data_IF_747372271957
#
_entry.id   IF_747372271957
#
_cell.length_a   1.000
_cell.length_b   1.000
_cell.length_c   1.000
_cell.angle_alpha   90.00
_cell.angle_beta   90.00
_cell.angle_gamma   90.00
#
_symmetry.space_group_name_H-M   'P 1'
#
loop_
_entity.id
_entity.type
_entity.pdbx_description
1 polymer ?
#
# COMPACT_ATOMS: atom_id res chain seq x y z
N UNK A 1 6.73 8.46 25.58
CA UNK A 1 7.15 7.07 24.82
C UNK A 1 6.63 6.09 24.46
N UNK A 2 5.88 5.80 25.58
CA UNK A 2 4.45 4.44 25.59
C UNK A 2 3.92 4.36 24.30
N UNK A 3 3.75 5.81 23.65
CA UNK A 3 2.83 5.50 21.92
C UNK A 3 3.28 4.77 20.92
N UNK A 4 4.61 5.62 20.76
CA UNK A 4 5.45 5.03 19.85
C UNK A 4 5.70 3.53 19.79
N UNK A 5 6.01 2.73 20.88
CA UNK A 5 6.22 1.68 21.13
C UNK A 5 4.66 0.96 20.92
N UNK A 6 3.43 1.67 20.98
CA UNK A 6 1.85 1.24 20.33
C UNK A 6 1.63 0.98 19.40
N UNK A 7 2.16 2.06 18.52
CA UNK A 7 2.85 2.18 17.08
C UNK A 7 2.88 0.94 16.26
N UNK A 8 3.62 0.60 17.04
CA UNK A 8 5.12 -0.77 16.43
C UNK A 8 4.11 -1.80 16.86
N UNK A 9 3.42 -1.89 18.11
CA UNK A 9 2.83 -3.07 18.62
C UNK A 9 1.67 -3.61 17.45
N UNK A 10 0.95 -2.12 17.24
CA UNK A 10 -0.24 -2.58 15.87
C UNK A 10 0.02 -3.05 14.85
N UNK A 11 1.49 -2.71 13.97
CA UNK A 11 2.09 -3.83 13.46
C UNK A 11 2.20 -4.60 13.31
N UNK A 12 2.98 -5.36 14.70
CA UNK A 12 2.61 -6.89 15.20
C UNK A 12 1.97 -7.55 15.23
N UNK A 13 0.67 -6.78 16.48
CA UNK A 13 -0.63 -7.25 16.01
C UNK A 13 -0.98 -7.81 14.84
N UNK A 14 -1.01 -6.71 13.69
CA UNK A 14 -1.19 -7.00 12.01
C UNK A 14 -0.90 -7.92 11.50
N UNK A 15 0.59 -8.17 12.29
CA UNK A 15 1.48 -9.25 11.31
C UNK A 15 0.43 -10.33 12.22
N UNK A 16 0.84 -10.77 13.46
CA UNK A 16 0.15 -11.90 13.86
C UNK A 16 -1.17 -12.45 13.52
N UNK A 17 -2.32 -11.44 13.48
CA UNK A 17 -3.62 -11.52 13.26
C UNK A 17 -3.58 -12.62 11.46
N UNK A 18 -2.51 -11.61 10.62
CA UNK A 18 -2.86 -12.32 9.11
C UNK A 18 -2.53 -13.57 9.22
N UNK A 19 -0.90 -14.30 10.30
CA UNK A 19 -0.32 -15.23 10.55
C UNK A 19 -1.02 -16.50 10.86
N UNK A 20 -2.12 -15.88 11.61
CA UNK A 20 -3.39 -16.93 12.13
C UNK A 20 -4.30 -17.00 11.43
N UNK A 21 -4.57 -16.26 10.00
CA UNK A 21 -5.30 -16.07 9.57
C UNK A 21 -4.95 -16.21 7.67
N UNK A 22 -4.81 -17.45 7.98
CA UNK A 22 -3.75 -18.06 6.88
C UNK A 22 -4.27 -17.55 5.01
N UNK A 23 -5.84 -18.17 5.05
CA UNK A 23 -6.19 -17.36 3.71
C UNK A 23 -6.48 -16.35 3.61
N UNK A 24 -6.47 -15.34 4.71
CA UNK A 24 -6.84 -13.69 4.30
C UNK A 24 -5.24 -13.34 3.83
N UNK A 25 -4.49 -13.63 4.72
CA UNK A 25 -2.63 -13.75 4.23
C UNK A 25 -2.89 -13.62 2.63
N UNK A 26 -2.89 -15.18 1.97
CA UNK A 26 -2.85 -15.34 1.12
C UNK A 26 -4.06 -14.27 -0.20
N UNK A 27 -5.40 -14.10 0.37
CA UNK A 27 -6.05 -13.11 -0.10
C UNK A 27 -5.33 -11.61 -0.83
N UNK A 28 -5.00 -11.69 0.99
CA UNK A 28 -3.68 -9.84 0.64
C UNK A 28 -2.62 -10.32 -0.23
N UNK A 29 -2.13 -11.21 -0.51
CA UNK A 29 -1.16 -11.41 -1.58
C UNK A 29 -1.40 -11.19 -3.26
N UNK A 30 -3.15 -11.59 -2.89
CA UNK A 30 -3.62 -11.67 -4.30
C UNK A 30 -3.42 -10.63 -5.36
N UNK A 31 -3.66 -9.44 -5.30
CA UNK A 31 -3.43 -8.03 -6.73
C UNK A 31 -1.82 -8.34 -6.40
N UNK A 32 -0.70 -8.74 -6.40
CA UNK A 32 0.68 -8.34 -6.59
C UNK A 32 0.96 -9.85 -7.37
N UNK A 33 0.03 -11.07 -6.94
CA UNK A 33 -0.07 -12.06 -8.09
C UNK A 33 -0.88 -12.33 -9.22
N UNK A 34 -1.65 -11.70 -9.08
CA UNK A 34 -2.36 -11.17 -10.28
C UNK A 34 -1.81 -10.35 -11.24
N UNK A 35 -1.08 -9.22 -10.75
CA UNK A 35 -0.58 -7.83 -11.56
C UNK A 35 1.06 -8.83 -12.37
N UNK A 36 1.68 -9.64 -11.59
CA UNK A 36 2.33 -10.20 -11.64
C UNK A 36 2.07 -11.37 -12.57
N UNK A 37 1.49 -11.97 -12.76
CA UNK A 37 0.82 -12.95 -13.89
C UNK A 37 0.72 -12.33 -15.14
N UNK A 38 -0.58 -11.48 -15.02
CA UNK A 38 -0.46 -10.44 -16.09
C UNK A 38 0.49 -9.93 -16.90
N UNK A 39 1.61 -9.19 -16.15
CA UNK A 39 2.76 -9.07 -17.15
C UNK A 39 3.70 -10.24 -17.45
N UNK A 40 3.83 -11.72 -16.83
CA UNK A 40 4.51 -12.27 -16.81
C UNK A 40 3.86 -12.73 -18.42
N UNK A 41 2.50 -12.88 -18.71
CA UNK A 41 1.81 -13.44 -19.65
C UNK A 41 2.12 -12.36 -20.71
N UNK A 42 2.11 -11.21 -20.49
CA UNK A 42 2.09 -10.18 -21.67
C UNK A 42 3.82 -9.97 -22.07
N UNK A 43 4.80 -10.36 -21.40
CA UNK A 43 6.21 -10.47 -21.94
C UNK A 43 6.58 -11.90 -22.51
N UNK A 44 5.75 -13.12 -21.89
CA UNK A 44 5.60 -14.45 -22.69
C UNK A 44 5.01 -13.99 -23.88
N UNK A 45 4.00 -13.69 -24.15
CA UNK A 45 2.94 -13.17 -25.41
C UNK A 45 4.26 -12.56 -26.22
N UNK A 46 5.11 -11.24 -25.71
CA UNK A 46 5.79 -10.62 -26.52
C UNK A 46 7.25 -11.60 -27.34
N UNK A 47 7.65 -12.10 -26.24
CA UNK A 47 8.69 -13.37 -26.80
C UNK A 47 8.72 -14.38 -27.35
N UNK A 48 7.04 -14.95 -27.89
CA UNK A 48 6.23 -16.48 -28.90
C UNK A 48 6.03 -15.35 -29.73
N UNK A 49 5.80 -14.12 -29.98
CA UNK A 49 4.68 -13.43 -30.87
C UNK A 49 5.25 -12.24 -31.56
N UNK A 50 6.54 -11.90 -30.81
CA UNK A 50 7.37 -10.72 -31.25
C UNK A 50 7.67 -10.30 -32.69
N UNK A 51 8.70 -11.75 -32.81
CA UNK A 51 9.30 -11.50 -34.12
C UNK A 51 8.31 -11.59 -35.58
N UNK A 52 7.33 -12.30 -35.12
CA UNK A 52 5.82 -12.27 -36.04
C UNK A 52 5.32 -11.24 -36.10
N UNK A 53 4.99 -10.30 -35.23
CA UNK A 53 4.63 -8.97 -35.18
C UNK A 53 5.33 -8.32 -35.82
N UNK A 54 6.76 -8.25 -35.48
CA UNK A 54 7.43 -7.09 -36.14
C UNK A 54 7.71 -7.57 -37.41
N UNK A 55 7.89 -8.74 -38.06
CA UNK A 55 7.17 -9.15 -39.50
C UNK A 55 6.28 -8.72 -40.18
N UNK A 56 5.28 -8.73 -39.63
CA UNK A 56 3.74 -8.64 -39.98
C UNK A 56 3.88 -6.55 -40.14
N UNK A 57 4.42 -6.10 -39.11
CA UNK A 57 4.35 -4.86 -39.29
C UNK A 57 5.52 -3.90 -40.19
N UNK A 58 6.40 -4.96 -41.10
CA UNK A 58 7.50 -4.32 -41.35
C UNK A 58 7.65 -4.93 -43.00
N UNK A 59 6.65 -4.76 -43.60
CA UNK A 59 6.47 -5.77 -45.16
C UNK A 59 7.32 -5.36 -46.18
N UNK A 60 7.14 -4.04 -45.65
CA UNK A 60 8.22 -3.10 -47.19
C UNK A 60 9.55 -3.45 -47.27
N UNK A 61 9.99 -4.21 -45.66
CA UNK A 61 11.76 -5.41 -46.00
C UNK A 61 11.24 -6.78 -46.30
N UNK A 62 10.58 -7.21 -46.67
CA UNK A 62 10.27 -8.19 -47.18
C UNK A 62 11.48 -8.68 -48.40
N UNK A 63 11.30 -7.09 -49.53
CA UNK A 63 12.06 -7.70 -50.70
C UNK A 63 14.05 -7.13 -50.26
N UNK A 64 14.33 -7.12 -48.71
CA UNK A 64 15.44 -6.62 -48.96
C UNK A 64 17.12 -7.79 -48.80
N UNK A 65 18.12 -7.66 -49.37
CA UNK A 65 18.65 -8.37 -49.76
C UNK A 65 19.25 -9.33 -48.15
N UNK A 66 19.62 -10.34 -48.06
CA UNK A 66 19.64 -11.15 -46.96
C UNK A 66 21.64 -10.57 -46.81
N UNK A 67 22.23 -9.97 -45.62
CA UNK A 67 21.41 -10.25 -43.83
C UNK A 67 20.31 -9.35 -43.83
N UNK A 68 20.28 -7.90 -44.43
CA UNK A 68 19.69 -6.77 -43.31
C UNK A 68 18.54 -7.00 -43.34
N UNK A 69 17.61 -7.64 -43.92
CA UNK A 69 16.42 -7.61 -43.30
C UNK A 69 16.14 -8.58 -42.19
N UNK A 70 16.90 -9.43 -41.89
CA UNK A 70 16.88 -10.04 -40.69
C UNK A 70 17.32 -9.34 -39.54
N UNK A 71 18.55 -8.41 -39.83
CA UNK A 71 19.21 -7.80 -38.77
C UNK A 71 18.33 -6.35 -38.52
N UNK A 72 17.40 -5.68 -39.60
CA UNK A 72 16.57 -4.48 -39.15
C UNK A 72 15.43 -5.13 -37.99
N UNK A 73 14.62 -6.52 -38.42
CA UNK A 73 14.01 -6.89 -38.02
C UNK A 73 14.03 -7.71 -36.43
N UNK A 74 15.14 -8.48 -36.47
CA UNK A 74 16.08 -8.53 -34.83
C UNK A 74 15.97 -7.30 -33.87
N UNK A 75 16.94 -6.32 -34.60
CA UNK A 75 17.09 -5.45 -33.76
C UNK A 75 15.84 -4.93 -33.08
N UNK A 76 14.56 -4.62 -34.08
CA UNK A 76 13.04 -4.14 -33.98
C UNK A 76 12.56 -4.93 -32.63
N UNK A 77 12.71 -6.41 -33.08
CA UNK A 77 11.92 -7.01 -31.77
C UNK A 77 12.78 -7.00 -30.38
N UNK A 78 13.94 -6.84 -30.45
CA UNK A 78 15.11 -6.32 -29.27
C UNK A 78 14.36 -5.67 -28.73
N UNK A 79 14.48 -4.02 -29.08
CA UNK A 79 13.65 -2.36 -29.03
C UNK A 79 12.66 -3.35 -28.37
N UNK A 80 11.17 -3.59 -29.00
CA UNK A 80 10.45 -4.04 -28.94
C UNK A 80 9.86 -4.35 -27.36
N UNK A 81 10.83 -5.87 -27.38
CA UNK A 81 11.33 -6.53 -26.01
C UNK A 81 11.82 -5.38 -24.93
N UNK A 82 12.59 -4.85 -25.00
CA UNK A 82 13.21 -3.86 -23.96
C UNK A 82 12.20 -2.48 -23.56
N UNK A 83 11.17 -2.23 -24.70
CA UNK A 83 10.10 -1.55 -24.09
C UNK A 83 9.54 -2.19 -22.89
N UNK A 84 8.70 -3.52 -23.95
CA UNK A 84 7.66 -3.59 -23.30
C UNK A 84 8.06 -3.88 -21.62
N UNK A 85 8.93 -4.93 -21.42
CA UNK A 85 10.12 -4.54 -20.06
C UNK A 85 10.06 -3.28 -19.43
N UNK A 86 10.53 -2.45 -19.88
CA UNK A 86 10.78 -1.14 -19.39
C UNK A 86 9.13 -0.32 -18.85
N UNK A 87 8.11 -0.77 -20.14
CA UNK A 87 6.84 -0.26 -19.58
C UNK A 87 6.33 -1.22 -18.19
N UNK A 88 6.55 -2.25 -18.66
CA UNK A 88 6.07 -3.55 -17.57
C UNK A 88 6.66 -3.03 -15.63
N UNK A 89 8.05 -2.62 -15.82
CA UNK A 89 8.39 -2.54 -14.61
C UNK A 89 7.62 -0.90 -14.46
N UNK A 90 7.81 -0.31 -15.13
CA UNK A 90 6.96 1.33 -14.49
C UNK A 90 5.98 1.38 -14.08
N UNK A 91 4.32 0.41 -15.06
CA UNK A 91 3.68 0.53 -14.78
C UNK A 91 2.97 -1.03 -13.89
N UNK A 92 3.95 -1.44 -13.32
CA UNK A 92 3.48 -2.85 -12.13
C UNK A 92 3.56 -2.65 -11.18
N UNK A 93 3.67 -1.06 -10.35
CA UNK A 93 3.67 -0.97 -8.90
C UNK A 93 1.79 -0.21 -8.94
N UNK A 94 1.59 0.80 -9.85
CA UNK A 94 0.69 1.64 -10.01
C UNK A 94 -0.48 0.34 -10.51
N UNK A 95 -0.39 -0.63 -11.45
CA UNK A 95 -1.19 -1.73 -11.57
C UNK A 95 -1.98 -2.57 -10.23
N UNK A 96 -0.82 -3.02 -9.36
CA UNK A 96 -0.56 -3.27 -8.39
C UNK A 96 -1.79 -3.16 -7.52
N UNK A 97 -1.31 -1.88 -7.16
CA UNK A 97 -2.19 -0.67 -6.42
C UNK A 97 -3.73 -0.80 -6.39
N UNK A 98 -3.88 -0.46 -8.20
CA UNK A 98 -5.02 -0.62 -8.73
C UNK A 98 -6.18 -1.45 -8.48
N UNK A 99 -5.45 -2.66 -8.53
CA UNK A 99 -5.90 -3.91 -8.47
C UNK A 99 -6.40 -4.55 -6.88
N UNK A 100 -5.44 -3.43 -5.82
CA UNK A 100 -5.27 -4.29 -4.38
C UNK A 100 -6.64 -3.57 -3.80
N UNK A 101 -6.79 -2.19 -4.19
CA UNK A 101 -7.57 -1.58 -3.49
C UNK A 101 -8.89 -2.46 -3.10
N UNK A 102 -9.47 -3.07 -3.65
CA UNK A 102 -10.79 -4.29 -3.26
C UNK A 102 -10.36 -4.99 -2.26
N UNK A 103 -9.39 -5.76 -2.62
CA UNK A 103 -8.62 -6.66 -1.62
C UNK A 103 -8.02 -6.05 -0.35
N UNK A 104 -7.69 -5.23 -0.06
CA UNK A 104 -7.52 -4.37 1.50
C UNK A 104 -8.65 -4.16 2.14
N UNK A 105 -9.41 -3.29 1.28
CA UNK A 105 -11.25 -3.34 1.87
C UNK A 105 -11.92 -4.48 2.73
N UNK A 106 -11.58 -5.74 1.51
CA UNK A 106 -12.18 -7.07 1.98
C UNK A 106 -11.66 -7.41 3.15
N UNK A 107 -10.25 -7.09 3.42
CA UNK A 107 -9.19 -7.67 4.01
C UNK A 107 -9.25 -6.89 5.49
N UNK A 108 -9.47 -5.34 5.32
CA UNK A 108 -9.56 -4.94 6.26
C UNK A 108 -11.02 -4.54 7.19
N UNK A 109 -12.35 -5.14 6.24
CA UNK A 109 -13.44 -5.63 6.91
C UNK A 109 -13.72 -6.97 7.74
N UNK A 110 -12.47 -7.77 7.21
CA UNK A 110 -12.83 -9.24 8.28
C UNK A 110 -11.55 -9.03 9.33
N UNK A 111 -10.92 -8.28 9.47
CA UNK A 111 -9.73 -7.59 10.35
C UNK A 111 -11.02 -6.98 11.87
N UNK A 112 -11.97 -6.35 10.92
CA UNK A 112 -12.86 -6.12 11.84
C UNK A 112 -13.83 -6.45 12.12
N UNK A 113 -14.18 -7.38 11.31
CA UNK A 113 -15.35 -8.67 12.22
C UNK A 113 -14.90 -9.29 12.84
N UNK A 114 -13.85 -9.90 13.01
CA UNK A 114 -13.12 -10.34 13.89
C UNK A 114 -12.80 -10.13 15.11
N UNK A 115 -12.10 -8.96 15.21
CA UNK A 115 -12.24 -8.11 16.65
C UNK A 115 -13.57 -7.25 17.21
N UNK A 116 -14.39 -7.46 16.14
CA UNK A 116 -15.80 -6.44 16.97
C UNK A 116 -16.48 -7.50 17.90
N UNK A 117 -16.91 -6.52 19.21
CA UNK A 117 -17.55 -7.44 20.05
C UNK A 117 -18.80 -8.24 19.79
N UNK A 118 -19.04 -7.59 18.80
CA UNK A 118 -20.84 -7.78 18.15
C UNK A 118 -20.71 -8.76 16.69
N UNK A 119 -19.35 -8.84 16.30
CA UNK A 119 -18.74 -9.69 15.27
C UNK A 119 -19.36 -8.61 13.62
N UNK A 120 -19.59 -7.35 14.27
CA UNK A 120 -20.18 -6.53 12.85
C UNK A 120 -18.85 -5.73 11.91
N UNK A 121 -18.72 -5.30 10.98
CA UNK A 121 -18.20 -4.73 10.40
C UNK A 121 -18.46 -3.36 10.11
N UNK A 122 -17.93 -2.14 9.99
CA UNK A 122 -18.83 -1.11 9.70
C UNK A 122 -19.21 -0.82 7.85
N UNK A 123 -20.20 -0.74 7.16
CA UNK A 123 -20.43 -0.30 5.89
C UNK A 123 -20.84 1.41 5.63
N UNK A 124 -20.01 1.14 4.48
CA UNK A 124 -20.56 2.78 4.17
C UNK A 124 -22.02 2.60 3.34
N UNK A 125 -22.77 3.44 3.92
CA UNK A 125 -24.12 3.66 3.08
C UNK A 125 -24.33 4.32 2.35
N UNK A 126 -23.35 4.89 2.01
CA UNK A 126 -23.57 5.83 0.57
C UNK A 126 -23.23 5.04 -0.65
N UNK A 127 -24.41 5.79 -1.76
CA UNK A 127 -23.89 5.30 -3.04
C UNK A 127 -22.43 5.35 -3.55
N UNK A 128 -22.00 4.24 -4.29
CA UNK A 128 -20.70 3.89 -4.91
C UNK A 128 -20.27 5.02 -5.78
N UNK A 129 -21.05 6.08 -6.54
CA UNK A 129 -20.60 6.82 -7.00
C UNK A 129 -19.81 7.85 -6.39
N UNK A 130 -20.94 8.28 -5.23
CA UNK A 130 -20.81 9.49 -4.22
C UNK A 130 -19.15 8.95 -3.69
N UNK A 131 -19.03 7.82 -3.35
CA UNK A 131 -17.80 6.98 -2.37
C UNK A 131 -16.65 7.19 -2.90
N UNK A 132 -16.72 7.27 -4.42
CA UNK A 132 -15.56 7.19 -5.62
C UNK A 132 -15.17 8.53 -5.83
N UNK A 133 -16.50 9.26 -5.90
CA UNK A 133 -15.51 10.89 -5.81
C UNK A 133 -15.23 11.80 -4.88
N UNK A 134 -15.79 11.13 -3.39
CA UNK A 134 -15.45 11.76 -2.10
C UNK A 134 -13.70 11.05 -2.56
N UNK A 135 -13.71 9.55 -2.54
CA UNK A 135 -12.24 8.83 -2.23
C UNK A 135 -11.10 9.61 -3.25
N UNK A 136 -11.66 9.68 -4.74
CA UNK A 136 -10.62 10.19 -5.58
C UNK A 136 -10.61 12.11 -5.15
N UNK A 137 -11.38 12.66 -4.62
CA UNK A 137 -11.00 13.79 -4.50
C UNK A 137 -9.92 14.36 -2.97
N UNK A 138 -10.31 13.09 -2.05
CA UNK A 138 -9.15 13.11 -0.85
C UNK A 138 -8.21 11.95 -1.10
N UNK A 139 -7.94 11.17 -2.28
CA UNK A 139 -6.38 11.01 -2.05
C UNK A 139 -5.79 11.89 -2.91
N UNK A 140 -6.55 12.78 -4.42
CA UNK A 140 -5.58 13.73 -4.58
C UNK A 140 -5.12 14.99 -3.78
N UNK A 141 -6.06 14.96 -3.00
CA UNK A 141 -5.84 16.04 -1.58
C UNK A 141 -4.43 15.81 -0.86
N UNK A 142 -4.19 14.44 -0.38
CA UNK A 142 -3.69 13.54 0.15
C UNK A 142 -1.79 13.59 -0.73
N UNK A 143 -2.17 12.79 -2.20
CA UNK A 143 -1.02 13.29 -3.07
C UNK A 143 -0.63 14.45 -3.52
N UNK A 144 -1.23 15.23 -3.39
CA UNK A 144 -0.77 16.94 -3.45
C UNK A 144 0.07 17.37 -2.13
N UNK A 145 -0.64 16.96 -1.08
CA UNK A 145 0.31 17.23 0.19
C UNK A 145 1.59 16.42 0.23
N UNK A 146 1.69 15.07 -0.26
CA UNK A 146 2.77 14.33 -0.31
C UNK A 146 3.73 15.30 -1.32
N UNK A 147 3.44 15.39 -2.01
CA UNK A 147 4.28 16.06 -3.35
C UNK A 147 4.76 17.17 -3.06
N UNK A 148 4.02 18.51 -2.15
CA UNK A 148 5.15 19.46 -1.56
C UNK A 148 5.60 19.30 -0.83
N UNK A 149 5.18 18.46 0.46
CA UNK A 149 6.70 17.44 1.17
C UNK A 149 7.72 17.27 0.31
N UNK A 150 7.79 16.37 -0.53
CA UNK A 150 8.63 16.21 -1.53
C UNK A 150 9.56 17.09 -1.92
N UNK A 151 8.70 18.13 -2.17
CA UNK A 151 9.59 19.28 -3.06
C UNK A 151 10.36 19.96 -1.94
N UNK A 152 10.02 20.32 -0.55
CA UNK A 152 10.00 20.68 0.48
C UNK A 152 11.38 20.08 0.71
N UNK A 153 11.33 19.08 0.91
CA UNK A 153 12.78 18.20 1.30
C UNK A 153 13.57 17.82 0.20
N UNK A 154 13.33 17.69 -0.97
CA UNK A 154 14.26 18.04 -1.62
C UNK A 154 15.33 19.13 -1.94
N UNK A 155 13.94 20.20 -1.92
CA UNK A 155 15.14 21.25 -2.01
C UNK A 155 15.82 21.77 -0.52
N UNK A 156 15.91 21.24 0.57
CA UNK A 156 16.21 21.34 1.99
C UNK A 156 17.41 20.06 2.00
N UNK A 157 17.51 19.10 0.63
CA UNK A 157 18.39 18.54 0.52
C UNK A 157 19.74 18.68 -0.04
N UNK A 158 19.63 19.99 -0.45
CA UNK A 158 20.75 21.16 -1.18
C UNK A 158 21.53 21.66 -0.21
N UNK A 159 20.86 22.10 1.31
CA UNK A 159 21.55 22.58 2.33
C UNK A 159 22.95 21.55 2.79
N UNK A 160 24.34 22.29 2.61
CA UNK A 160 25.56 21.30 3.24
C UNK A 160 25.36 21.04 4.27
N UNK A 161 25.45 19.52 5.10
CA UNK A 161 25.78 18.90 6.27
C UNK A 161 24.12 18.42 6.35
N UNK A 162 23.68 19.37 6.81
CA UNK A 162 22.28 19.51 6.80
C UNK A 162 21.44 19.07 5.98
N UNK A 163 21.20 18.98 4.86
CA UNK A 163 20.19 18.11 3.91
C UNK A 163 20.66 16.79 3.61
N UNK A 164 22.10 16.42 3.96
CA UNK A 164 21.98 14.89 4.26
C UNK A 164 22.03 13.86 5.30
N UNK A 165 21.54 15.01 6.87
CA UNK A 165 21.98 14.43 7.44
C UNK A 165 20.38 14.30 8.52
N UNK A 166 19.87 15.91 8.42
CA UNK A 166 18.50 15.95 9.05
C UNK A 166 17.35 15.27 8.20
N UNK A 167 17.36 15.97 7.01
CA UNK A 167 16.66 16.06 5.96
C UNK A 167 15.93 14.57 5.16
N UNK A 168 16.77 13.56 5.52
CA UNK A 168 16.47 11.72 5.09
C UNK A 168 15.34 11.32 6.43
N UNK A 169 16.11 11.75 7.77
CA UNK A 169 15.37 11.37 8.91
C UNK A 169 13.67 12.29 8.95
N UNK A 170 13.73 13.53 8.27
CA UNK A 170 12.31 14.37 8.41
C UNK A 170 11.69 13.01 7.59
N UNK A 171 12.21 13.06 6.57
CA UNK A 171 11.63 12.27 5.01
C UNK A 171 10.96 10.93 5.71
N UNK A 172 11.74 9.80 6.25
CA UNK A 172 11.46 8.92 7.11
C UNK A 172 9.97 9.15 8.00
N UNK A 173 9.82 10.31 8.68
CA UNK A 173 8.66 10.55 9.49
C UNK A 173 7.70 10.84 9.27
N UNK A 174 7.72 11.60 7.17
CA UNK A 174 7.07 12.35 6.76
C UNK A 174 6.42 11.07 6.10
N UNK A 175 6.73 10.16 5.52
CA UNK A 175 6.67 9.14 4.69
C UNK A 175 6.01 8.41 5.28
N UNK A 176 6.32 8.22 6.88
CA UNK A 176 5.62 7.26 7.83
C UNK A 176 4.82 7.46 8.53
N UNK A 177 4.01 8.60 8.54
CA UNK A 177 3.04 9.69 8.41
C UNK A 177 2.11 9.18 6.70
N UNK A 178 2.52 9.36 6.16
CA UNK A 178 1.65 9.38 5.07
C UNK A 178 1.15 7.91 4.76
N UNK A 179 2.26 7.06 5.19
CA UNK A 179 1.45 5.71 4.72
C UNK A 179 0.78 5.41 5.88
N UNK A 180 0.73 5.54 7.07
CA UNK A 180 -0.33 5.41 8.18
C UNK A 180 -1.55 5.84 8.09
N UNK A 181 -1.25 7.12 7.42
CA UNK A 181 -2.93 7.77 6.72
C UNK A 181 -3.31 7.05 5.52
N UNK A 182 -2.72 6.67 4.76
CA UNK A 182 -3.12 5.97 3.61
C UNK A 182 -3.67 3.97 3.75
N UNK A 183 -2.91 3.99 4.93
CA UNK A 183 -3.33 2.56 5.40
C UNK A 183 -4.65 2.63 6.54
N UNK A 184 -4.76 3.21 7.37
CA UNK A 184 -6.02 3.70 7.95
C UNK A 184 -7.15 4.31 7.39
N UNK A 185 -6.77 4.84 6.20
CA UNK A 185 -7.98 5.60 5.35
C UNK A 185 -8.57 4.22 5.24
N UNK A 186 -8.24 3.08 4.62
CA UNK A 186 -9.46 2.19 4.20
C UNK A 186 -10.36 1.80 5.18
N UNK A 187 -9.89 1.53 6.38
CA UNK A 187 -10.67 1.71 7.81
C UNK A 187 -11.66 2.81 7.99
N UNK A 188 -11.21 3.87 7.95
CA UNK A 188 -11.54 4.72 8.22
C UNK A 188 -12.88 5.90 7.70
N UNK A 189 -12.84 5.27 6.19
CA UNK A 189 -13.25 6.08 5.19
C UNK A 189 -14.78 4.66 5.11
N UNK A 190 -14.84 3.41 5.32
CA UNK A 190 -15.93 2.75 5.63
C UNK A 190 -16.53 3.00 6.92
N UNK A 191 -16.26 3.60 7.86
CA UNK A 191 -16.68 4.69 8.90
C UNK A 191 -17.34 5.98 8.88
N UNK A 192 -17.12 6.44 7.79
CA UNK A 192 -17.24 7.71 7.16
C UNK A 192 -16.98 8.90 7.90
N UNK A 193 -15.75 8.92 8.53
CA UNK A 193 -14.78 9.46 8.61
C UNK A 193 -14.36 10.47 7.05
N UNK A 194 -14.62 11.97 7.13
CA UNK A 194 -14.31 12.78 6.19
C UNK A 194 -12.95 12.79 6.75
N UNK A 195 -11.50 13.38 5.36
CA UNK A 195 -9.99 13.25 5.21
C UNK A 195 -9.91 14.05 6.36
N UNK A 196 -10.72 15.56 6.61
CA UNK A 196 -10.03 16.38 7.38
C UNK A 196 -10.17 16.42 9.07
N UNK A 197 -11.17 14.99 9.40
CA UNK A 197 -10.94 14.38 10.55
C UNK A 197 -9.99 13.55 11.10
N UNK A 198 -9.91 12.40 9.43
CA UNK A 198 -8.76 11.34 9.65
C UNK A 198 -7.50 12.21 9.81
N UNK A 199 -6.79 13.45 9.07
CA UNK A 199 -5.72 14.22 10.15
C UNK A 199 -5.94 14.82 10.78
N UNK A 200 -7.04 14.74 11.25
CA UNK A 200 -6.98 15.44 12.86
C UNK A 200 -6.86 14.92 13.98
N UNK A 201 -7.89 12.90 13.68
CA UNK A 201 -7.21 12.11 14.21
C UNK A 201 -5.53 11.63 14.29
N UNK A 202 -5.21 11.42 13.18
CA UNK A 202 -3.31 11.00 13.46
C UNK A 202 -2.77 11.77 13.75
N UNK A 203 -3.20 13.23 13.66
CA UNK A 203 -2.05 14.64 14.31
C UNK A 203 -2.59 14.66 15.53
N UNK A 204 -3.51 14.12 16.22
CA UNK A 204 -3.27 14.10 17.97
C UNK A 204 -2.54 13.02 18.46
N UNK A 205 -2.55 11.62 18.03
CA UNK A 205 -1.88 11.20 18.47
C UNK A 205 -0.54 10.41 17.79
N UNK A 206 0.33 11.65 17.08
CA UNK A 206 1.54 11.88 16.39
C UNK A 206 2.96 10.50 16.72
N UNK A 207 2.76 10.43 18.09
CA UNK A 207 3.56 9.18 18.22
C UNK A 207 3.08 7.92 17.69
N UNK A 208 2.01 7.60 18.00
CA UNK A 208 1.52 6.59 17.53
C UNK A 208 1.70 6.15 16.13
N UNK A 209 1.36 7.34 15.19
CA UNK A 209 1.29 6.91 14.03
C UNK A 209 2.97 7.02 13.18
N UNK A 210 3.75 7.67 13.79
CA UNK A 210 5.28 7.44 13.61
C UNK A 210 6.00 6.11 14.01
N UNK A 211 4.87 5.15 15.10
CA UNK A 211 5.45 4.48 15.41
C UNK A 211 5.04 3.09 14.81
N UNK A 212 4.01 3.38 14.16
CA UNK A 212 3.39 2.22 13.59
C UNK A 212 4.53 2.53 11.70
N UNK A 213 4.35 4.07 10.89
CA UNK A 213 3.91 4.20 9.68
C UNK A 213 5.76 4.26 9.15
N UNK A 214 6.35 4.39 10.43
CA UNK A 214 7.81 4.73 10.40
C UNK A 214 9.03 3.42 10.01
N UNK A 215 8.92 2.33 10.84
CA UNK A 215 9.36 1.10 10.85
C UNK A 215 9.00 0.46 9.73
N UNK A 216 7.18 0.76 9.32
CA UNK A 216 6.84 0.24 7.99
C UNK A 216 7.48 0.33 6.30
N UNK A 217 7.90 1.88 6.99
CA UNK A 217 7.99 2.74 5.33
C UNK A 217 9.23 2.30 5.32
N UNK A 218 10.25 1.89 6.10
CA UNK A 218 11.54 1.58 6.35
C UNK A 218 11.94 0.02 6.05
N UNK A 219 10.83 -0.89 5.98
CA UNK A 219 10.91 -2.20 5.79
C UNK A 219 10.57 -1.92 4.50
N UNK A 220 9.70 -1.52 4.03
CA UNK A 220 8.91 -1.17 2.54
C UNK A 220 10.25 -0.95 1.44
N UNK A 221 11.28 -0.41 1.75
CA UNK A 221 12.67 0.07 1.49
C UNK A 221 13.10 -1.23 1.15
N UNK A 222 12.88 -2.40 1.08
CA UNK A 222 13.81 -3.29 1.12
C UNK A 222 12.56 -4.00 0.21
N UNK A 223 13.02 -4.70 -0.89
CA UNK A 223 12.09 -4.89 -2.22
C UNK A 223 11.51 -6.14 -1.99
N UNK A 224 10.27 -7.00 -2.47
CA UNK A 224 10.09 -8.10 -1.81
C UNK A 224 8.84 -8.12 -0.85
N UNK A 225 9.83 -7.61 0.29
CA UNK A 225 9.18 -7.52 1.61
C UNK A 225 7.71 -6.61 1.94
N UNK A 226 7.75 -5.92 0.96
CA UNK A 226 6.70 -4.72 1.20
C UNK A 226 5.11 -5.95 0.68
N UNK A 227 5.40 -6.37 -0.38
CA UNK A 227 4.29 -7.31 -0.58
C UNK A 227 4.17 -8.05 0.52
N UNK A 228 5.15 -9.06 1.26
CA UNK A 228 4.67 -9.85 2.40
C UNK A 228 3.95 -9.17 3.18
N UNK A 229 4.70 -7.99 3.51
CA UNK A 229 4.08 -7.06 5.18
C UNK A 229 2.38 -6.38 4.77
N UNK A 230 2.40 -6.03 3.56
CA UNK A 230 1.04 -5.38 3.58
C UNK A 230 0.18 -5.58 3.98
N UNK A 231 -0.54 -7.43 3.62
CA UNK A 231 -1.46 -7.28 4.23
C UNK A 231 -1.49 -7.71 5.65
N UNK A 232 -0.91 -7.67 6.31
CA UNK A 232 -0.36 -7.69 7.87
C UNK A 232 -0.24 -6.11 8.39
N UNK A 233 0.55 -5.34 7.40
CA UNK A 233 0.19 -3.96 7.76
C UNK A 233 -1.22 -3.17 7.21
N UNK A 234 -2.48 -3.75 6.69
CA UNK A 234 -3.72 -3.56 6.37
C UNK A 234 -4.28 -3.79 8.19
N UNK A 235 -3.85 -5.32 8.26
CA UNK A 235 -5.30 -5.33 9.51
C UNK A 235 -4.31 -5.09 10.43
N UNK A 236 -2.93 -4.46 10.70
CA UNK A 236 -2.41 -3.15 11.77
C UNK A 236 -2.88 -2.09 11.70
N UNK A 237 -3.09 -1.14 10.89
CA UNK A 237 -3.98 -0.19 10.88
C UNK A 237 -5.56 0.15 10.60
N UNK A 238 -6.22 -0.99 10.33
CA UNK A 238 -7.63 -1.32 11.04
C UNK A 238 -7.60 -1.50 12.51
N UNK A 239 -7.00 -2.23 13.38
CA UNK A 239 -6.94 -2.31 14.89
C UNK A 239 -6.37 -0.54 14.92
N UNK A 240 -5.42 -0.13 14.66
CA UNK A 240 -5.06 1.29 15.26
C UNK A 240 -5.94 2.08 14.97
N UNK A 241 -7.01 2.15 13.67
CA UNK A 241 -8.46 3.33 13.34
C UNK A 241 -9.29 2.81 14.25
N UNK A 242 -9.54 1.60 14.55
CA UNK A 242 -10.42 1.18 15.63
C UNK A 242 -10.28 2.07 17.12
N UNK A 243 -8.69 2.01 17.27
CA UNK A 243 -8.02 2.48 18.76
C UNK A 243 -8.39 4.09 18.74
N UNK A 244 -7.89 4.32 17.68
CA UNK A 244 -8.24 5.94 17.10
C UNK A 244 -9.58 6.33 17.68
N UNK A 245 -10.65 5.68 16.97
CA UNK A 245 -12.03 6.11 17.30
C UNK A 245 -12.44 5.80 18.74
N UNK A 246 -12.22 5.10 19.74
CA UNK A 246 -12.30 4.17 20.99
C UNK A 246 -12.95 3.29 20.66
N UNK A 247 -13.18 2.35 19.84
CA UNK A 247 -14.10 1.52 19.50
C UNK A 247 -13.78 -0.18 20.18
N UNK A 248 -14.39 -0.37 21.15
CA UNK A 248 -13.73 -1.73 21.79
C UNK A 248 -13.63 -2.71 20.83
N UNK A 249 -12.66 -3.77 21.93
CA UNK A 249 -12.42 -4.80 21.19
C UNK A 249 -12.27 -5.94 22.09
N UNK A 250 -12.80 -7.57 21.07
CA UNK A 250 -13.31 -8.23 22.00
C UNK A 250 -12.05 -8.79 23.07
N UNK A 251 -10.64 -8.29 22.96
CA UNK A 251 -9.49 -8.62 23.95
C UNK A 251 -9.38 -7.84 24.60
N UNK A 252 -9.83 -6.85 25.40
CA UNK A 252 -9.86 -5.63 25.91
C UNK A 252 -10.41 -5.75 27.15
N UNK A 253 -11.94 -6.54 27.00
CA UNK A 253 -12.53 -7.07 28.25
C UNK A 253 -11.74 -8.42 29.14
N UNK A 254 -10.84 -9.18 28.71
CA UNK A 254 -10.06 -9.94 29.58
C UNK A 254 -9.02 -9.26 30.32
N UNK A 255 -8.67 -7.84 30.63
CA UNK A 255 -7.98 -7.07 31.35
C UNK A 255 -8.97 -7.38 32.85
N UNK A 256 -8.94 -8.72 33.58
CA UNK A 256 -9.19 -8.91 34.91
C UNK A 256 -9.69 -7.46 35.80
N UNK A 257 -11.00 -7.52 36.18
CA UNK A 257 -11.22 -6.60 37.19
C UNK A 257 -10.43 -6.82 38.27
N UNK A 258 -9.60 -5.97 38.63
CA UNK A 258 -8.91 -5.83 39.64
C UNK A 258 -9.34 -5.74 40.96
N UNK A 259 -8.96 -7.19 41.55
CA UNK A 259 -9.49 -8.35 42.89
C UNK A 259 -9.80 -6.71 43.81
N UNK A 260 -10.69 -5.98 44.18
CA UNK A 260 -10.64 -4.97 45.35
C UNK A 260 -10.56 -5.57 46.62
N UNK A 261 -9.54 -6.02 46.74
CA UNK A 261 -9.22 -6.35 48.34
C UNK A 261 -10.17 -6.73 48.99
N UNK A 262 -10.46 -8.09 49.41
CA UNK A 262 -11.29 -8.74 50.19
C UNK A 262 -10.28 -9.04 51.90
N UNK A 263 -9.84 -7.72 52.62
CA UNK A 263 -9.18 -8.14 53.55
C UNK A 263 -10.49 -7.22 54.73
N UNK A 264 -11.14 -7.65 55.21
CA UNK A 264 -10.87 -8.02 56.68
C UNK A 264 -11.22 -6.97 57.63
#
# INVERSE_FOLDING_TARGET
MRDLGAGFRYLLKGQRWVARHGKQYGFGLLPGLITLVLYAAALVALAVWGEGFVAWATPFADDWSSPWSGLFRGFLTVVLFALGLLLSVLTFTAMTLLVGQPFYESLSEKVDRDVSPDGTAPESNLPLWRELWISGRDSLRIVVRALVWAVLLFALGFVPVLGQTVVPVIGFFVTGFFLTEELTAVALQRRGVELRERLGLLRSRKTLVWGFGTPLGLAFLVPFVAVFLMPGAVAGATLMARDLLGEETAGDGAEEPEAQDARS
#
